data_IF_424334541607
#
_entry.id   IF_424334541607
#
_cell.length_a   1.000
_cell.length_b   1.000
_cell.length_c   1.000
_cell.angle_alpha   90.00
_cell.angle_beta   90.00
_cell.angle_gamma   90.00
#
_symmetry.space_group_name_H-M   'P 1'
#
loop_
_entity.id
_entity.type
_entity.pdbx_description
1 polymer ?
#
# COMPACT_ATOMS: atom_id res chain seq x y z
N UNK A 1 6.72 -23.05 7.72
CA UNK A 1 5.83 -21.87 8.13
C UNK A 1 4.65 -21.41 8.02
N UNK A 2 3.82 -21.11 8.78
CA UNK A 2 2.45 -20.76 8.49
C UNK A 2 2.06 -19.72 7.20
N UNK A 3 1.25 -19.67 6.59
CA UNK A 3 0.89 -18.93 5.41
C UNK A 3 -0.45 -18.89 5.13
N UNK A 4 -0.94 -17.74 4.34
CA UNK A 4 -2.23 -17.72 4.13
C UNK A 4 -2.23 -17.56 2.77
N UNK A 5 -2.86 -19.03 1.84
CA UNK A 5 -2.59 -18.91 0.59
C UNK A 5 -4.14 -19.26 0.05
N UNK A 6 -4.02 -18.58 -1.04
CA UNK A 6 -5.10 -18.56 -2.37
C UNK A 6 -5.18 -19.66 -2.98
N UNK A 7 -6.14 -20.74 -3.34
CA UNK A 7 -6.22 -21.94 -4.15
C UNK A 7 -7.01 -22.12 -5.45
N UNK A 8 -7.95 -20.95 -5.85
CA UNK A 8 -8.79 -20.81 -7.09
C UNK A 8 -9.05 -19.27 -6.99
N UNK A 9 -9.77 -19.15 -7.87
CA UNK A 9 -10.32 -17.82 -8.19
C UNK A 9 -11.62 -18.14 -7.85
N UNK A 10 -12.35 -16.49 -7.15
CA UNK A 10 -13.98 -16.65 -6.82
C UNK A 10 -14.17 -16.17 -5.79
N UNK A 11 -15.47 -17.25 -4.89
CA UNK A 11 -16.23 -16.64 -3.82
C UNK A 11 -14.41 -16.45 -2.60
N UNK A 12 -14.17 -15.44 -1.92
CA UNK A 12 -13.06 -15.69 -1.01
C UNK A 12 -12.94 -16.25 0.22
N UNK A 13 -14.30 -16.82 0.47
CA UNK A 13 -14.44 -18.26 1.63
C UNK A 13 -14.34 -19.46 1.33
N UNK A 14 -14.15 -19.67 -0.14
CA UNK A 14 -13.88 -20.98 -0.60
C UNK A 14 -12.50 -21.09 -1.06
N UNK A 15 -11.78 -19.93 -1.34
CA UNK A 15 -10.50 -19.91 -1.76
C UNK A 15 -9.43 -19.49 -0.76
N UNK A 16 -9.52 -19.43 0.18
CA UNK A 16 -8.91 -19.61 0.85
C UNK A 16 -8.35 -20.46 1.91
N UNK A 17 -6.89 -20.65 2.63
CA UNK A 17 -6.81 -21.58 3.28
C UNK A 17 -4.97 -21.31 4.06
N UNK A 18 -5.26 -21.42 4.94
CA UNK A 18 -4.15 -21.58 6.25
C UNK A 18 -3.55 -23.01 5.82
N UNK A 19 -1.79 -22.72 5.16
CA UNK A 19 -1.04 -23.73 4.66
C UNK A 19 0.20 -23.86 5.74
N UNK A 20 0.98 -24.83 6.07
CA UNK A 20 2.29 -24.49 6.30
C UNK A 20 3.50 -25.08 4.92
N UNK A 21 3.85 -23.97 4.30
CA UNK A 21 5.02 -23.95 3.47
C UNK A 21 6.41 -23.87 4.30
N UNK A 22 7.72 -23.96 2.99
CA UNK A 22 8.62 -23.90 3.41
C UNK A 22 9.45 -22.61 3.79
N UNK A 23 10.46 -22.18 4.42
CA UNK A 23 10.74 -20.85 4.82
C UNK A 23 11.77 -20.78 3.76
N UNK A 24 11.35 -19.33 2.63
CA UNK A 24 12.18 -18.88 2.05
C UNK A 24 13.44 -18.88 1.84
N UNK A 25 14.48 -19.16 0.73
CA UNK A 25 15.95 -18.80 0.82
C UNK A 25 15.83 -17.49 0.13
N UNK A 26 17.04 -17.23 0.52
CA UNK A 26 17.32 -15.60 -0.02
C UNK A 26 18.12 -15.44 -0.97
N UNK A 27 18.04 -15.09 -2.59
CA UNK A 27 19.31 -14.65 -3.56
C UNK A 27 20.65 -13.20 -2.96
N UNK A 28 21.33 -13.39 -3.72
CA UNK A 28 22.75 -12.72 -3.14
C UNK A 28 22.34 -11.23 -3.45
N UNK A 29 21.16 -10.49 -3.46
CA UNK A 29 20.65 -9.03 -4.03
C UNK A 29 19.00 -8.91 -2.43
N UNK A 30 18.82 -9.94 -1.94
CA UNK A 30 17.97 -10.35 -0.94
C UNK A 30 18.39 -10.37 0.42
N UNK A 31 17.28 -10.11 1.34
CA UNK A 31 17.09 -10.00 2.41
C UNK A 31 16.14 -10.95 3.01
N UNK A 32 16.05 -11.66 4.03
CA UNK A 32 14.90 -12.29 4.66
C UNK A 32 14.00 -11.08 5.68
N UNK A 33 13.03 -11.17 5.95
CA UNK A 33 12.27 -10.85 6.81
C UNK A 33 11.67 -11.62 7.49
N UNK A 34 11.81 -11.69 8.94
CA UNK A 34 10.82 -11.79 10.22
C UNK A 34 9.14 -10.90 10.29
N UNK A 35 8.01 -11.42 10.09
CA UNK A 35 6.90 -9.70 9.20
C UNK A 35 6.34 -10.23 10.68
N UNK A 36 6.50 -8.84 11.30
CA UNK A 36 5.38 -8.16 12.53
C UNK A 36 4.44 -7.73 12.29
N UNK A 37 4.18 -7.16 10.91
CA UNK A 37 2.70 -6.75 10.38
C UNK A 37 2.82 -6.78 9.11
N UNK A 38 1.98 -7.08 7.87
CA UNK A 38 1.21 -7.22 6.64
C UNK A 38 -0.07 -6.68 6.47
N UNK A 39 -0.21 -5.65 5.65
CA UNK A 39 -1.11 -4.79 5.27
C UNK A 39 -2.08 -5.43 4.18
N UNK A 40 -3.02 -5.33 4.75
CA UNK A 40 -4.40 -5.84 3.77
C UNK A 40 -5.11 -4.95 2.44
N UNK A 41 -5.01 -5.68 1.55
CA UNK A 41 -5.37 -4.20 0.61
C UNK A 41 -6.91 -4.68 -0.07
N UNK A 42 -7.57 -3.96 -0.61
CA UNK A 42 -8.63 -4.15 -1.99
C UNK A 42 -8.25 -5.18 -2.82
N UNK A 43 -6.63 -4.70 -3.49
CA UNK A 43 -5.87 -5.47 -4.05
C UNK A 43 -5.56 -6.76 -3.79
N UNK A 44 -5.91 -7.49 -2.70
CA UNK A 44 -5.67 -8.84 -2.50
C UNK A 44 -7.03 -9.64 -2.94
N UNK A 45 -8.13 -8.93 -2.88
CA UNK A 45 -9.52 -9.34 -2.52
C UNK A 45 -9.99 -9.68 -4.19
N UNK A 46 -9.60 -7.98 -4.91
CA UNK A 46 -9.44 -8.17 -6.21
C UNK A 46 -8.48 -9.67 -7.40
N UNK A 47 -7.41 -10.13 -6.56
CA UNK A 47 -6.78 -10.92 -6.95
C UNK A 47 -7.29 -12.16 -6.74
N UNK A 48 -8.09 -12.61 -5.90
CA UNK A 48 -8.71 -14.00 -5.10
C UNK A 48 -10.20 -13.75 -6.21
N UNK A 49 -10.35 -12.57 -6.44
CA UNK A 49 -11.65 -12.49 -7.32
C UNK A 49 -11.90 -12.88 -8.35
N UNK A 50 -10.27 -12.93 -8.87
CA UNK A 50 -9.96 -13.05 -10.58
C UNK A 50 -10.11 -11.94 -11.41
N UNK A 51 -10.66 -10.98 -10.76
CA UNK A 51 -10.47 -9.57 -11.73
C UNK A 51 -9.30 -9.01 -12.19
N UNK A 52 -8.21 -9.30 -11.89
CA UNK A 52 -6.79 -9.48 -12.16
C UNK A 52 -6.10 -10.24 -13.00
N UNK A 53 -7.13 -11.39 -13.08
CA UNK A 53 -6.53 -12.65 -14.26
C UNK A 53 -5.71 -12.61 -15.20
N UNK A 54 -6.09 -11.16 -16.16
CA UNK A 54 -5.16 -11.36 -17.25
C UNK A 54 -3.91 -10.01 -17.27
N UNK A 55 -3.74 -9.85 -16.02
CA UNK A 55 -2.84 -9.13 -16.13
C UNK A 55 -1.64 -9.64 -14.87
N UNK A 56 -2.02 -10.72 -13.88
CA UNK A 56 -1.38 -11.30 -12.77
C UNK A 56 -1.96 -12.91 -13.07
N UNK A 57 -1.36 -13.68 -13.60
CA UNK A 57 -1.67 -15.13 -13.39
C UNK A 57 -0.73 -15.52 -12.23
N UNK A 58 -1.45 -16.44 -11.39
CA UNK A 58 0.01 -16.52 -10.35
C UNK A 58 -0.85 -18.11 -10.41
N UNK A 59 0.62 -18.94 -10.14
CA UNK A 59 0.57 -20.56 -9.99
C UNK A 59 -0.07 -20.66 -8.62
N UNK A 60 -0.67 -21.93 -8.83
CA UNK A 60 -1.94 -21.94 -7.23
C UNK A 60 -1.28 -23.26 -6.54
N UNK A 61 -1.39 -23.52 -5.28
CA UNK A 61 -1.73 -22.16 -4.25
C UNK A 61 -0.49 -21.20 -4.07
N UNK A 62 -0.84 -19.93 -4.09
CA UNK A 62 -0.15 -18.93 -3.73
C UNK A 62 -0.54 -17.63 -2.97
N UNK A 63 0.89 -17.69 -1.78
CA UNK A 63 0.55 -16.60 -0.49
C UNK A 63 0.10 -15.21 -0.88
N UNK A 64 -0.80 -15.01 -0.58
CA UNK A 64 -1.47 -13.37 -0.59
C UNK A 64 -0.44 -12.61 0.08
N UNK A 65 -0.70 -11.17 0.15
CA UNK A 65 -0.40 -10.26 0.81
C UNK A 65 0.43 -9.19 0.04
N UNK A 66 0.54 -8.10 -0.07
CA UNK A 66 2.11 -6.94 -0.59
C UNK A 66 2.69 -6.60 0.12
N UNK A 67 1.51 -6.25 1.74
CA UNK A 67 2.58 -4.75 2.14
C UNK A 67 2.82 -5.70 3.20
N UNK A 68 4.29 -5.15 4.15
CA UNK A 68 5.14 -5.57 4.71
C UNK A 68 5.83 -4.83 5.85
N UNK A 69 6.02 -5.03 7.11
CA UNK A 69 6.81 -4.54 8.22
C UNK A 69 7.24 -5.41 8.77
N UNK A 70 8.48 -5.39 9.11
CA UNK A 70 9.19 -6.57 9.75
C UNK A 70 10.71 -6.52 10.50
N UNK A 71 11.79 -7.37 10.91
CA UNK A 71 12.87 -7.23 11.16
C UNK A 71 13.78 -8.05 10.00
N UNK A 72 14.90 -7.64 9.50
CA UNK A 72 15.68 -8.44 8.90
C UNK A 72 16.62 -9.25 9.67
N UNK A 73 16.27 -10.61 9.30
CA UNK A 73 17.24 -11.53 10.31
C UNK A 73 18.43 -12.68 9.36
N UNK A 74 18.19 -12.40 8.11
CA UNK A 74 18.64 -12.69 7.00
C UNK A 74 19.77 -11.38 6.07
N UNK A 75 20.79 -11.89 5.62
CA UNK A 75 20.94 -11.09 4.25
C UNK A 75 21.97 -11.62 3.32
N UNK A 76 21.73 -11.30 1.91
CA UNK A 76 22.77 -12.05 0.70
C UNK A 76 23.68 -11.07 0.93
N UNK A 77 24.86 -11.44 0.07
CA UNK A 77 26.02 -10.67 0.10
C UNK A 77 26.24 -9.91 -0.16
N UNK A 78 25.30 -9.31 -1.44
CA UNK A 78 25.71 -8.16 -2.16
C UNK A 78 24.58 -7.14 -1.23
N UNK A 79 24.06 -7.12 -0.24
CA UNK A 79 22.92 -6.48 0.81
C UNK A 79 24.22 -5.43 1.31
N UNK A 80 24.36 -4.03 1.05
CA UNK A 80 24.93 -3.52 1.57
C UNK A 80 24.01 -1.94 2.37
N UNK A 81 23.46 -1.82 2.26
CA UNK A 81 22.67 -0.94 2.95
C UNK A 81 21.52 -1.00 3.67
N UNK A 82 21.57 -2.53 4.15
CA UNK A 82 20.69 -2.87 5.19
C UNK A 82 21.89 -3.78 6.31
N UNK A 83 21.55 -4.07 7.13
CA UNK A 83 22.15 -4.57 8.44
C UNK A 83 20.84 -5.78 9.22
N UNK A 84 21.08 -6.71 9.96
CA UNK A 84 20.80 -8.25 10.36
C UNK A 84 19.83 -7.26 11.50
N UNK A 85 18.76 -7.13 11.80
CA UNK A 85 18.61 -6.38 13.28
C UNK A 85 17.52 -5.22 12.65
N UNK A 86 17.74 -4.76 11.33
CA UNK A 86 17.27 -3.26 10.79
C UNK A 86 15.32 -3.66 10.51
N UNK A 87 15.16 -2.70 11.56
CA UNK A 87 13.41 -3.02 11.00
C UNK A 87 13.17 -1.92 9.79
N UNK A 88 12.52 -2.94 8.78
CA UNK A 88 11.69 -2.45 7.66
C UNK A 88 10.70 -2.40 7.28
N UNK A 89 9.73 -1.65 5.37
CA UNK A 89 9.03 -1.64 5.59
C UNK A 89 9.01 -1.91 4.16
N UNK A 90 8.11 -2.39 3.05
CA UNK A 90 8.12 -2.85 1.59
C UNK A 90 6.69 -3.21 1.34
N UNK A 91 6.23 -2.76 0.01
CA UNK A 91 5.48 -3.42 -0.76
C UNK A 91 5.98 -4.30 -2.03
N UNK A 92 5.84 -5.63 -1.43
CA UNK A 92 6.82 -6.37 -2.24
C UNK A 92 5.95 -6.87 -3.63
N UNK A 93 6.69 -7.08 -4.90
CA UNK A 93 6.29 -7.47 -6.31
C UNK A 93 5.55 -8.26 -6.31
N UNK A 94 5.44 -9.55 -5.76
CA UNK A 94 5.27 -10.67 -6.28
C UNK A 94 4.61 -10.84 -4.40
N UNK A 95 3.31 -11.51 -4.42
CA UNK A 95 2.43 -11.92 -3.15
C UNK A 95 2.86 -12.29 -2.55
N UNK A 96 2.84 -12.29 -1.32
CA UNK A 96 3.88 -13.26 -0.18
C UNK A 96 3.86 -13.13 1.37
N UNK A 97 3.15 -12.04 1.30
CA UNK A 97 3.30 -11.25 2.81
C UNK A 97 2.31 -12.00 4.17
N UNK A 98 1.86 -12.59 3.58
CA UNK A 98 0.63 -13.19 4.53
C UNK A 98 1.45 -14.45 5.15
N UNK A 99 2.36 -14.44 5.54
CA UNK A 99 3.13 -15.49 6.06
C UNK A 99 4.06 -14.99 7.31
N UNK A 100 5.25 -16.06 7.71
CA UNK A 100 5.86 -15.65 9.19
C UNK A 100 7.47 -14.91 8.69
N UNK A 101 7.86 -15.10 7.40
CA UNK A 101 8.65 -14.86 6.40
C UNK A 101 9.00 -14.96 5.25
N UNK A 102 9.32 -13.50 4.75
CA UNK A 102 9.70 -13.06 2.94
C UNK A 102 10.69 -12.77 2.87
N UNK A 103 11.43 -13.40 1.40
CA UNK A 103 12.49 -12.72 0.97
C UNK A 103 12.41 -11.33 -0.23
N UNK A 104 13.00 -10.76 0.17
CA UNK A 104 12.69 -9.39 -0.30
C UNK A 104 14.12 -8.80 -1.35
N UNK A 105 14.08 -8.30 -2.49
CA UNK A 105 15.21 -7.40 -2.69
C UNK A 105 15.55 -6.27 -2.17
N UNK A 106 16.44 -5.79 -1.86
CA UNK A 106 17.19 -4.73 -1.00
C UNK A 106 16.61 -3.29 -1.60
N UNK A 107 16.49 -3.45 -3.17
CA UNK A 107 15.91 -2.02 -3.76
C UNK A 107 14.36 -1.60 -3.90
N UNK A 108 14.03 -2.70 -3.08
CA UNK A 108 12.46 -2.22 -2.46
C UNK A 108 12.29 -1.76 -1.18
N UNK A 109 13.52 -2.44 -0.26
CA UNK A 109 12.89 -2.23 0.98
C UNK A 109 13.03 -0.56 1.01
N UNK A 110 12.67 -0.24 2.71
CA UNK A 110 13.24 0.83 3.30
C UNK A 110 13.49 1.16 4.86
N UNK A 111 13.68 1.39 5.55
CA UNK A 111 14.15 2.03 7.57
C UNK A 111 12.50 2.03 7.60
N UNK A 112 11.89 1.13 8.39
CA UNK A 112 10.81 1.93 9.21
C UNK A 112 10.91 2.89 10.01
N UNK A 113 10.08 4.08 9.88
CA UNK A 113 10.74 5.62 10.28
C UNK A 113 10.09 4.79 12.08
N UNK A 114 11.13 5.36 12.91
CA UNK A 114 11.63 5.84 14.31
C UNK A 114 10.37 5.60 14.97
N UNK A 115 9.38 6.70 14.12
CA UNK A 115 8.09 6.68 14.83
C UNK A 115 7.09 6.34 14.69
N UNK A 116 6.63 5.01 13.71
CA UNK A 116 5.73 4.18 13.74
C UNK A 116 5.84 2.88 14.24
N UNK A 117 4.85 2.59 14.52
CA UNK A 117 4.28 0.63 14.83
C UNK A 117 4.61 -0.23 13.57
N UNK A 118 4.85 -1.50 13.85
CA UNK A 118 5.12 -1.81 12.42
C UNK A 118 3.38 -2.16 12.13
N UNK A 119 2.45 -2.28 12.35
CA UNK A 119 1.10 -2.32 11.80
C UNK A 119 0.80 -1.07 10.69
N UNK A 120 1.18 0.71 11.86
CA UNK A 120 1.13 1.60 11.16
C UNK A 120 2.13 1.58 9.57
N UNK A 121 3.64 1.33 10.01
CA UNK A 121 4.15 0.79 9.04
C UNK A 121 3.59 0.09 7.85
N UNK A 122 3.08 -0.78 8.04
CA UNK A 122 2.54 -2.26 7.50
C UNK A 122 1.28 -1.47 6.23
N UNK A 123 0.77 -0.56 7.16
CA UNK A 123 -0.29 0.35 6.18
C UNK A 123 0.19 0.81 4.90
N UNK A 124 1.01 1.58 4.48
CA UNK A 124 1.67 2.25 4.55
C UNK A 124 2.08 1.87 2.63
N UNK A 125 3.06 1.42 2.57
CA UNK A 125 3.71 1.01 1.06
C UNK A 125 3.25 1.06 -0.04
N UNK A 126 1.90 0.19 -0.08
CA UNK A 126 1.03 0.17 -1.51
C UNK A 126 0.49 1.49 -1.65
N UNK A 127 -0.44 1.89 -0.45
CA UNK A 127 -1.36 2.67 -0.88
C UNK A 127 -0.69 4.56 -0.94
N UNK A 128 0.77 4.43 -0.18
CA UNK A 128 1.66 5.15 -0.84
C UNK A 128 2.54 5.48 -1.69
N UNK A 129 3.32 4.16 -2.24
CA UNK A 129 3.46 4.14 -3.56
C UNK A 129 2.71 4.71 -5.05
N UNK A 130 1.52 4.10 -4.55
CA UNK A 130 0.19 4.54 -5.43
C UNK A 130 -0.18 5.70 -5.28
N UNK A 131 0.03 6.42 -4.41
CA UNK A 131 -0.47 7.86 -4.39
C UNK A 131 0.29 8.89 -4.98
N UNK A 132 2.13 8.73 -4.80
CA UNK A 132 2.83 9.51 -4.55
C UNK A 132 3.61 9.12 -6.43
N UNK A 133 3.47 7.76 -7.13
CA UNK A 133 3.50 7.24 -8.53
C UNK A 133 2.44 8.27 -9.16
N UNK A 134 0.58 8.19 -8.53
CA UNK A 134 -0.18 8.90 -9.69
C UNK A 134 0.08 10.45 -9.29
N UNK A 135 0.64 11.13 -8.32
CA UNK A 135 0.76 12.69 -8.32
C UNK A 135 2.12 13.10 -9.10
N UNK A 136 3.12 12.38 -8.98
CA UNK A 136 4.55 12.35 -9.71
C UNK A 136 4.49 12.10 -11.03
N UNK A 137 3.17 10.96 -11.90
CA UNK A 137 3.20 11.00 -13.20
C UNK A 137 2.21 12.66 -13.50
N UNK A 138 1.75 13.07 -12.81
CA UNK A 138 0.46 14.06 -12.99
C UNK A 138 1.51 15.61 -13.20
N UNK A 139 3.18 15.45 -12.57
CA UNK A 139 3.59 16.74 -12.64
C UNK A 139 3.22 17.00 -11.31
N UNK A 140 2.61 17.27 -10.14
CA UNK A 140 1.94 18.12 -9.23
C UNK A 140 2.87 18.80 -8.50
N UNK A 141 2.88 20.26 -8.75
CA UNK A 141 4.09 20.90 -7.97
C UNK A 141 3.34 22.00 -7.12
N UNK A 142 3.73 23.01 -6.16
CA UNK A 142 3.47 23.92 -5.58
C UNK A 142 2.36 24.96 -6.46
N UNK A 143 1.34 25.44 -5.90
CA UNK A 143 0.55 25.93 -6.38
C UNK A 143 -0.37 25.82 -7.13
N UNK A 144 -0.46 24.52 -7.86
CA UNK A 144 -1.31 23.60 -8.70
C UNK A 144 -3.01 23.56 -7.55
N UNK A 145 -3.63 23.49 -8.00
CA UNK A 145 -5.30 22.79 -7.92
C UNK A 145 -5.30 21.41 -8.09
N UNK A 146 -5.40 20.44 -7.30
CA UNK A 146 -6.09 19.08 -7.48
C UNK A 146 -7.26 18.61 -6.73
N UNK A 147 -8.22 17.95 -7.78
CA UNK A 147 -8.63 17.26 -6.88
C UNK A 147 -8.94 15.38 -6.81
N UNK A 148 -8.75 15.18 -5.64
CA UNK A 148 -8.71 13.77 -4.85
C UNK A 148 -10.38 13.07 -5.04
N UNK A 149 -10.24 11.98 -5.41
CA UNK A 149 -11.94 11.36 -4.91
C UNK A 149 -11.12 10.59 -4.02
N UNK A 150 -12.44 9.86 -3.31
CA UNK A 150 -12.23 9.34 -2.32
C UNK A 150 -11.12 9.27 -1.00
N UNK A 151 -11.35 10.77 -0.63
CA UNK A 151 -10.45 11.14 0.42
C UNK A 151 -10.24 10.48 1.42
N UNK A 152 -11.33 9.80 1.76
CA UNK A 152 -11.02 8.82 2.79
C UNK A 152 -10.60 7.32 3.02
N UNK A 153 -10.01 7.09 1.60
CA UNK A 153 -9.40 5.33 1.41
C UNK A 153 -8.40 5.68 1.46
N UNK A 154 -7.21 4.25 1.48
CA UNK A 154 -6.02 4.31 1.90
C UNK A 154 -5.14 5.25 0.80
N UNK A 155 -5.59 5.27 -0.83
CA UNK A 155 -4.63 5.77 -1.14
C UNK A 155 -4.90 8.13 -1.45
N UNK A 156 -6.50 7.97 -0.84
CA UNK A 156 -6.78 9.69 -0.92
C UNK A 156 -6.15 10.37 0.19
N UNK A 157 -6.14 9.44 1.41
CA UNK A 157 -5.56 9.99 2.74
C UNK A 157 -4.33 10.13 2.73
N UNK A 158 -3.30 9.36 2.25
CA UNK A 158 -2.11 9.62 1.73
C UNK A 158 -1.75 10.64 0.46
N UNK A 159 -2.54 10.45 -0.38
CA UNK A 159 -2.59 11.37 -1.54
C UNK A 159 -2.75 12.82 -0.81
N UNK A 160 -4.01 13.14 -0.12
CA UNK A 160 -3.98 14.40 0.30
C UNK A 160 -2.96 14.81 1.22
N UNK A 161 -2.48 14.44 2.17
CA UNK A 161 -1.51 15.55 2.65
C UNK A 161 0.18 15.40 2.08
N UNK A 162 0.29 13.90 1.19
CA UNK A 162 1.70 14.46 0.17
C UNK A 162 1.36 15.57 -0.75
N UNK A 163 0.15 15.93 -1.47
CA UNK A 163 -0.36 16.81 -1.68
C UNK A 163 -0.18 18.23 -1.16
N UNK A 164 -0.50 18.27 0.14
CA UNK A 164 -0.20 19.25 1.19
C UNK A 164 1.16 19.60 1.07
N UNK A 165 2.17 18.56 1.36
CA UNK A 165 3.26 18.59 1.56
C UNK A 165 4.33 19.77 0.32
N UNK A 166 3.85 19.10 -0.47
CA UNK A 166 3.86 19.97 -1.70
C UNK A 166 3.82 20.97 -2.00
N UNK A 167 2.23 21.68 -1.40
CA UNK A 167 1.86 23.36 -1.60
C UNK A 167 0.89 23.41 -2.19
N UNK A 168 0.19 22.45 -3.01
CA UNK A 168 -1.14 21.98 -3.44
C UNK A 168 -2.22 22.74 -3.28
N UNK A 169 -3.10 22.84 -3.89
CA UNK A 169 -4.35 22.86 -3.03
C UNK A 169 -5.35 22.00 -2.92
N UNK A 170 -6.38 20.89 -2.67
CA UNK A 170 -6.84 20.02 -2.25
C UNK A 170 -7.83 20.68 -2.44
N UNK A 171 -8.99 19.96 -2.98
CA UNK A 171 -10.28 19.55 -3.03
C UNK A 171 -10.50 17.93 -2.86
N UNK A 172 -11.03 17.70 -2.36
CA UNK A 172 -11.46 15.96 -2.08
C UNK A 172 -13.18 16.01 -1.98
N UNK A 173 -13.08 14.70 -2.07
CA UNK A 173 -14.72 14.05 -2.00
C UNK A 173 -14.81 12.65 -1.26
N UNK A 174 -15.66 12.88 -0.11
CA UNK A 174 -15.66 12.00 0.95
C UNK A 174 -17.16 11.44 1.15
N UNK A 175 -17.55 11.02 1.74
CA UNK A 175 -19.22 10.73 2.23
C UNK A 175 -19.17 10.86 4.07
N UNK A 176 -20.53 11.51 4.61
CA UNK A 176 -20.68 12.52 5.31
C UNK A 176 -20.14 11.91 6.46
N UNK A 177 -19.57 11.07 6.80
CA UNK A 177 -19.26 10.78 7.75
C UNK A 177 -17.98 10.41 8.28
N UNK A 178 -17.34 11.12 6.81
CA UNK A 178 -15.81 11.15 7.06
C UNK A 178 -15.20 12.15 7.09
N UNK A 179 -16.26 13.07 6.47
CA UNK A 179 -16.01 14.89 6.46
C UNK A 179 -14.97 15.42 7.58
N UNK A 180 -14.58 15.40 8.83
CA UNK A 180 -14.19 16.21 9.50
C UNK A 180 -12.73 15.48 9.46
N UNK A 181 -12.77 14.10 9.65
CA UNK A 181 -11.50 13.57 9.66
C UNK A 181 -10.52 14.00 8.68
N UNK A 182 -11.26 13.89 7.04
CA UNK A 182 -10.55 14.37 6.07
C UNK A 182 -9.97 15.40 6.21
N UNK A 183 -10.83 16.65 6.70
CA UNK A 183 -10.09 17.92 7.09
C UNK A 183 -8.90 18.21 8.03
N UNK A 184 -8.80 17.02 8.58
CA UNK A 184 -7.49 17.45 9.32
C UNK A 184 -6.54 16.44 8.84
N UNK A 185 -6.72 16.27 7.72
CA UNK A 185 -5.37 15.64 7.04
C UNK A 185 -5.16 16.74 6.29
N UNK A 186 -5.52 18.15 5.78
CA UNK A 186 -5.14 19.14 5.66
C UNK A 186 -6.16 19.07 3.97
N UNK A 187 -6.53 18.77 3.93
CA UNK A 187 -7.78 18.80 2.73
C UNK A 187 -8.26 20.60 2.82
N UNK A 188 -7.75 21.35 2.00
CA UNK A 188 -8.69 22.63 1.90
C UNK A 188 -10.18 22.72 1.32
N UNK A 189 -10.47 21.85 0.91
CA UNK A 189 -12.11 21.51 0.18
C UNK A 189 -12.48 19.97 0.40
N UNK A 190 -13.47 19.80 1.46
CA UNK A 190 -14.11 18.81 1.62
C UNK A 190 -15.31 18.87 0.97
N UNK A 191 -15.26 18.02 -0.17
CA UNK A 191 -17.15 17.72 -0.58
C UNK A 191 -17.95 16.42 -0.25
N UNK A 192 -18.65 16.43 0.62
CA UNK A 192 -19.67 15.60 0.92
C UNK A 192 -20.64 15.45 -0.19
N UNK A 193 -20.30 13.81 -1.20
CA UNK A 193 -20.70 13.53 -2.41
C UNK A 193 -22.20 13.18 -2.42
N UNK A 194 -22.52 12.66 -1.13
CA UNK A 194 -23.71 12.56 -0.67
C UNK A 194 -25.03 13.70 -0.54
N UNK A 195 -24.68 14.94 -0.61
CA UNK A 195 -24.97 16.41 -0.11
C UNK A 195 -24.73 17.05 -1.28
N UNK A 196 -23.92 16.98 -2.24
CA UNK A 196 -22.82 17.75 -2.79
C UNK A 196 -22.37 17.71 -4.24
N UNK A 197 -22.91 18.10 -5.22
CA UNK A 197 -22.26 17.95 -6.96
C UNK A 197 -20.98 18.69 -6.28
N UNK A 198 -19.79 18.00 -6.84
CA UNK A 198 -18.38 18.47 -6.75
C UNK A 198 -18.07 19.38 -7.97
N UNK A 199 -19.14 18.90 -8.95
CA UNK A 199 -18.80 19.69 -10.06
C UNK A 199 -18.98 21.28 -10.06
N UNK A 200 -20.13 21.13 -9.16
CA UNK A 200 -20.65 23.19 -8.88
C UNK A 200 -19.57 23.70 -7.81
N UNK A 201 -18.64 22.94 -7.61
CA UNK A 201 -17.73 23.71 -6.01
C UNK A 201 -16.42 23.58 -6.76
N UNK A 202 -15.88 22.34 -7.13
CA UNK A 202 -14.60 22.87 -8.47
C UNK A 202 -14.25 23.98 -9.47
N UNK A 203 -13.29 24.48 -8.86
CA UNK A 203 -12.88 25.12 -10.14
C UNK A 203 -11.19 25.33 -10.45
N UNK A 204 -10.84 25.67 -11.73
CA UNK A 204 -9.68 25.94 -12.06
C UNK A 204 -8.59 24.76 -11.42
N UNK A 205 -8.56 23.13 -11.86
CA UNK A 205 -7.97 22.32 -11.68
C UNK A 205 -7.02 22.08 -12.37
N UNK A 206 -5.80 22.24 -12.06
CA UNK A 206 -4.27 21.48 -12.95
C UNK A 206 -5.17 20.19 -12.77
N UNK A 207 -4.96 18.94 -11.86
CA UNK A 207 -5.36 17.60 -11.77
C UNK A 207 -6.45 17.04 -11.44
N UNK A 208 -6.81 15.63 -11.52
CA UNK A 208 -7.51 14.74 -11.30
C UNK A 208 -7.17 13.55 -10.84
#
# INVERSE_FOLDING_TARGET
>A
MKAIQFTGYGEISKNIMTSEIEKPTIDKDEVLIEIYAAGVNPLDIKVIEGKLKRVSNFKLPATLGYDVSGIIIEKGENVTNFNIGDEVFSKVNNQGTFTEFVAVNQNIISLKPKNTTFEEAASLPLVGLTAMQALKRGKLKAGDTILIHSGSGGVGSFAIQYAKSIGAYVYTTTSSENVEWVKELGADTVIDYKKQDYKTIVKDIDMV
#
